data_IF_457800440843
#
_entry.id   IF_457800440843
#
_cell.length_a   1.000
_cell.length_b   1.000
_cell.length_c   1.000
_cell.angle_alpha   90.00
_cell.angle_beta   90.00
_cell.angle_gamma   90.00
#
_symmetry.space_group_name_H-M   'P 1'
#
loop_
_entity.id
_entity.type
_entity.pdbx_description
1 polymer ?
2 non-polymer ?
3 non-polymer ?
4 water ?
#
# COMPACT_ATOMS: atom_id res chain seq x y z
N UNK A 10 16.39 -23.05 -18.53
CA UNK A 10 15.57 -23.45 -17.40
C UNK A 10 15.13 -22.24 -16.58
N UNK A 11 16.08 -21.37 -16.25
CA UNK A 11 15.83 -20.25 -15.35
C UNK A 11 14.77 -19.30 -15.93
N UNK A 12 13.78 -18.97 -15.11
CA UNK A 12 12.80 -17.96 -15.48
C UNK A 12 11.93 -17.59 -14.29
N UNK A 13 12.01 -16.32 -13.88
CA UNK A 13 11.42 -15.84 -12.64
C UNK A 13 10.12 -15.09 -12.97
N UNK A 14 8.99 -15.60 -12.51
CA UNK A 14 7.71 -14.91 -12.67
C UNK A 14 7.38 -14.20 -11.37
N UNK A 15 7.06 -12.91 -11.47
CA UNK A 15 6.69 -12.09 -10.33
C UNK A 15 5.19 -11.79 -10.41
N UNK A 16 4.43 -12.26 -9.44
CA UNK A 16 3.00 -11.97 -9.38
C UNK A 16 2.84 -10.70 -8.54
N UNK A 17 2.39 -9.62 -9.18
CA UNK A 17 2.20 -8.36 -8.48
C UNK A 17 3.31 -7.37 -8.69
N UNK A 18 2.99 -6.20 -9.23
CA UNK A 18 3.94 -5.13 -9.38
C UNK A 18 3.67 -3.92 -8.50
N UNK A 19 3.59 -4.15 -7.19
CA UNK A 19 3.59 -3.06 -6.23
C UNK A 19 5.01 -2.66 -5.94
N UNK A 20 5.23 -2.13 -4.73
CA UNK A 20 6.60 -1.76 -4.36
C UNK A 20 7.53 -2.96 -4.41
N UNK A 21 7.10 -4.09 -3.83
CA UNK A 21 7.92 -5.27 -3.89
C UNK A 21 8.24 -5.69 -5.32
N UNK A 22 7.22 -5.81 -6.15
CA UNK A 22 7.41 -6.44 -7.44
C UNK A 22 8.20 -5.61 -8.42
N UNK A 23 8.13 -4.28 -8.32
CA UNK A 23 8.94 -3.50 -9.25
C UNK A 23 10.38 -3.40 -8.76
N UNK A 24 10.61 -3.53 -7.45
CA UNK A 24 12.00 -3.62 -6.98
C UNK A 24 12.62 -4.92 -7.44
N UNK A 25 11.87 -6.01 -7.40
CA UNK A 25 12.38 -7.29 -7.89
C UNK A 25 12.61 -7.26 -9.40
N UNK A 26 11.62 -6.77 -10.17
CA UNK A 26 11.73 -6.79 -11.61
C UNK A 26 12.82 -5.84 -12.12
N UNK A 27 12.96 -4.66 -11.48
CA UNK A 27 14.10 -3.78 -11.77
C UNK A 27 15.42 -4.51 -11.57
N UNK A 28 15.58 -5.20 -10.44
CA UNK A 28 16.85 -5.88 -10.16
C UNK A 28 17.10 -7.01 -11.16
N UNK A 29 16.07 -7.82 -11.40
CA UNK A 29 16.21 -8.94 -12.33
C UNK A 29 16.56 -8.45 -13.73
N UNK A 30 15.92 -7.36 -14.17
CA UNK A 30 16.17 -6.83 -15.51
C UNK A 30 17.58 -6.27 -15.64
N UNK A 31 18.05 -5.56 -14.61
CA UNK A 31 19.40 -5.03 -14.57
C UNK A 31 20.46 -6.13 -14.53
N UNK A 32 20.11 -7.33 -14.08
CA UNK A 32 20.99 -8.49 -14.13
C UNK A 32 20.80 -9.32 -15.40
N UNK A 33 19.87 -8.92 -16.27
CA UNK A 33 19.54 -9.69 -17.47
C UNK A 33 19.19 -11.13 -17.14
N UNK A 34 18.49 -11.32 -16.03
CA UNK A 34 17.96 -12.63 -15.69
C UNK A 34 16.60 -12.75 -16.38
N UNK A 35 16.27 -13.89 -16.99
CA UNK A 35 14.94 -14.05 -17.58
C UNK A 35 13.83 -13.94 -16.53
N UNK A 36 12.85 -13.10 -16.81
CA UNK A 36 11.79 -12.83 -15.84
C UNK A 36 10.53 -12.32 -16.52
N UNK A 37 9.40 -12.44 -15.82
CA UNK A 37 8.14 -11.89 -16.29
C UNK A 37 7.40 -11.28 -15.10
N UNK A 38 7.06 -10.02 -15.20
CA UNK A 38 6.28 -9.33 -14.19
C UNK A 38 4.81 -9.34 -14.64
N UNK A 39 3.91 -9.74 -13.75
CA UNK A 39 2.47 -9.74 -14.02
C UNK A 39 1.76 -8.86 -13.00
N UNK A 40 0.87 -8.00 -13.48
CA UNK A 40 0.04 -7.13 -12.64
C UNK A 40 -1.24 -6.81 -13.40
N UNK A 41 -2.33 -6.66 -12.65
CA UNK A 41 -3.64 -6.45 -13.26
C UNK A 41 -3.81 -5.05 -13.82
N UNK A 42 -3.04 -4.09 -13.32
CA UNK A 42 -3.02 -2.72 -13.80
C UNK A 42 -1.99 -2.57 -14.93
N UNK A 43 -2.06 -1.44 -15.65
CA UNK A 43 -1.02 -1.13 -16.60
C UNK A 43 0.05 -0.22 -16.01
N UNK A 44 -0.13 0.22 -14.77
CA UNK A 44 0.80 1.14 -14.14
C UNK A 44 1.05 0.73 -12.70
N UNK A 45 2.30 0.82 -12.27
CA UNK A 45 2.63 0.78 -10.86
C UNK A 45 1.94 1.94 -10.12
N UNK A 46 1.37 1.64 -8.97
CA UNK A 46 0.71 2.65 -8.15
C UNK A 46 1.56 2.94 -6.92
N UNK A 47 2.13 4.16 -6.88
CA UNK A 47 2.74 4.72 -5.68
C UNK A 47 1.68 5.06 -4.63
N UNK A 48 1.14 4.03 -3.97
CA UNK A 48 -0.07 4.27 -3.20
C UNK A 48 0.21 5.03 -1.90
N UNK A 49 1.48 5.11 -1.48
CA UNK A 49 1.89 6.00 -0.38
C UNK A 49 1.37 7.42 -0.58
N UNK A 50 1.24 7.86 -1.82
CA UNK A 50 0.81 9.21 -2.17
C UNK A 50 -0.66 9.26 -2.58
N UNK A 51 -1.40 8.16 -2.45
CA UNK A 51 -2.78 8.13 -2.93
C UNK A 51 -3.65 9.13 -2.20
N UNK A 52 -3.34 9.40 -0.92
CA UNK A 52 -4.19 10.27 -0.11
C UNK A 52 -4.01 11.72 -0.51
N UNK A 53 -2.78 12.14 -0.79
CA UNK A 53 -2.57 13.44 -1.41
C UNK A 53 -3.16 13.50 -2.82
N UNK A 54 -3.04 12.41 -3.58
CA UNK A 54 -3.65 12.36 -4.90
C UNK A 54 -5.17 12.54 -4.85
N UNK A 55 -5.80 12.29 -3.71
CA UNK A 55 -7.25 12.45 -3.61
C UNK A 55 -7.61 13.83 -3.10
N UNK A 56 -6.61 14.70 -2.97
CA UNK A 56 -6.78 15.99 -2.33
C UNK A 56 -6.25 17.10 -3.22
N UNK A 57 -5.20 16.84 -4.00
CA UNK A 57 -4.61 17.87 -4.84
C UNK A 57 -4.90 17.63 -6.32
N UNK A 58 -5.49 18.64 -6.96
CA UNK A 58 -5.74 18.64 -8.40
C UNK A 58 -4.45 18.42 -9.16
N UNK A 59 -4.47 17.50 -10.12
CA UNK A 59 -3.33 17.26 -10.97
C UNK A 59 -2.19 16.46 -10.36
N UNK A 60 -2.34 15.97 -9.14
CA UNK A 60 -1.27 15.22 -8.50
C UNK A 60 -1.26 13.75 -8.87
N UNK A 61 -2.42 13.18 -9.22
CA UNK A 61 -2.52 11.73 -9.38
C UNK A 61 -1.70 11.22 -10.56
N UNK A 62 -1.54 12.05 -11.60
CA UNK A 62 -0.71 11.67 -12.75
C UNK A 62 0.71 11.35 -12.33
N UNK A 63 1.16 11.91 -11.20
CA UNK A 63 2.48 11.63 -10.65
C UNK A 63 2.53 10.36 -9.81
N UNK A 64 1.42 9.64 -9.62
CA UNK A 64 1.45 8.45 -8.77
C UNK A 64 1.19 7.15 -9.53
N UNK A 65 1.14 7.19 -10.86
CA UNK A 65 0.97 6.00 -11.69
C UNK A 65 2.07 5.97 -12.76
N UNK A 66 2.75 4.84 -12.89
CA UNK A 66 3.93 4.72 -13.76
C UNK A 66 3.74 3.51 -14.64
N UNK A 67 3.70 3.73 -15.96
CA UNK A 67 3.49 2.65 -16.92
C UNK A 67 4.56 1.57 -16.78
N UNK A 68 4.10 0.32 -16.61
CA UNK A 68 5.02 -0.82 -16.53
C UNK A 68 5.73 -1.07 -17.85
N UNK A 69 5.02 -0.90 -18.98
CA UNK A 69 5.55 -1.38 -20.25
C UNK A 69 6.64 -0.47 -20.79
N UNK A 70 6.59 0.82 -20.48
CA UNK A 70 7.71 1.72 -20.76
C UNK A 70 9.00 1.21 -20.09
N UNK A 71 8.87 0.65 -18.88
CA UNK A 71 10.05 0.25 -18.13
C UNK A 71 10.48 -1.19 -18.44
N UNK A 72 9.53 -2.09 -18.66
CA UNK A 72 9.83 -3.51 -18.69
C UNK A 72 9.57 -4.18 -20.02
N UNK A 73 8.74 -3.58 -20.88
CA UNK A 73 8.59 -3.99 -22.29
C UNK A 73 8.12 -5.44 -22.34
N UNK A 74 8.85 -6.33 -23.03
CA UNK A 74 8.50 -7.74 -23.24
C UNK A 74 8.37 -8.54 -21.95
N UNK A 75 9.02 -8.10 -20.88
CA UNK A 75 9.01 -8.83 -19.62
C UNK A 75 7.92 -8.35 -18.68
N UNK A 76 6.91 -7.66 -19.18
CA UNK A 76 5.75 -7.29 -18.39
C UNK A 76 4.50 -7.71 -19.14
N UNK A 77 3.57 -8.34 -18.43
CA UNK A 77 2.26 -8.68 -19.00
C UNK A 77 1.17 -8.21 -18.06
N UNK A 78 0.28 -7.37 -18.58
CA UNK A 78 -0.91 -7.01 -17.83
C UNK A 78 -1.89 -8.16 -17.89
N UNK A 79 -2.27 -8.68 -16.73
CA UNK A 79 -3.22 -9.77 -16.62
C UNK A 79 -3.56 -9.99 -15.17
N UNK A 80 -4.65 -10.73 -14.97
CA UNK A 80 -5.12 -11.08 -13.64
C UNK A 80 -4.75 -12.52 -13.36
N UNK A 81 -3.94 -12.74 -12.32
CA UNK A 81 -3.56 -14.10 -11.95
C UNK A 81 -4.72 -14.74 -11.20
N UNK A 82 -5.17 -15.90 -11.70
CA UNK A 82 -6.29 -16.62 -11.11
C UNK A 82 -5.86 -17.93 -10.46
N UNK A 83 -4.64 -18.38 -10.66
CA UNK A 83 -4.20 -19.61 -10.01
C UNK A 83 -2.75 -19.86 -10.29
N UNK A 84 -2.19 -20.81 -9.54
CA UNK A 84 -0.82 -21.26 -9.72
C UNK A 84 -0.82 -22.79 -9.78
N UNK A 85 -0.25 -23.33 -10.86
CA UNK A 85 -0.16 -24.78 -11.08
C UNK A 85 1.22 -25.23 -10.60
N UNK A 86 1.27 -25.80 -9.40
CA UNK A 86 2.55 -26.10 -8.77
C UNK A 86 3.21 -27.36 -9.33
N UNK A 87 2.44 -28.35 -9.79
CA UNK A 87 3.08 -29.55 -10.33
C UNK A 87 3.62 -29.33 -11.74
N UNK A 88 3.07 -28.38 -12.49
CA UNK A 88 3.62 -28.00 -13.79
C UNK A 88 4.41 -26.70 -13.74
N UNK A 89 4.56 -26.10 -12.55
CA UNK A 89 5.27 -24.84 -12.37
C UNK A 89 4.76 -23.77 -13.33
N UNK A 90 3.48 -23.46 -13.22
CA UNK A 90 2.84 -22.50 -14.12
C UNK A 90 2.04 -21.48 -13.33
N UNK A 91 2.08 -20.23 -13.79
CA UNK A 91 1.20 -19.18 -13.30
C UNK A 91 0.05 -19.02 -14.31
N UNK A 92 -1.18 -19.11 -13.82
CA UNK A 92 -2.35 -19.16 -14.68
C UNK A 92 -3.04 -17.81 -14.70
N UNK A 93 -3.30 -17.29 -15.90
CA UNK A 93 -3.91 -15.98 -16.08
C UNK A 93 -5.32 -16.11 -16.64
N UNK A 94 -6.22 -15.27 -16.14
CA UNK A 94 -7.54 -15.15 -16.74
C UNK A 94 -7.39 -14.88 -18.23
N UNK A 95 -8.16 -15.60 -19.03
CA UNK A 95 -8.03 -15.54 -20.47
C UNK A 95 -7.15 -16.60 -21.08
N UNK A 96 -6.51 -17.45 -20.28
CA UNK A 96 -5.89 -18.67 -20.78
C UNK A 96 -4.37 -18.69 -20.83
N UNK A 97 -3.68 -17.61 -20.45
CA UNK A 97 -2.22 -17.62 -20.49
C UNK A 97 -1.65 -18.42 -19.32
N UNK A 98 -0.61 -19.20 -19.61
CA UNK A 98 0.13 -19.93 -18.58
C UNK A 98 1.60 -19.56 -18.70
N UNK A 99 2.19 -19.10 -17.60
CA UNK A 99 3.59 -18.73 -17.61
C UNK A 99 4.40 -19.75 -16.83
N UNK A 100 5.37 -20.42 -17.44
CA UNK A 100 6.19 -21.37 -16.69
C UNK A 100 7.27 -20.64 -15.89
N UNK A 101 7.75 -21.30 -14.84
CA UNK A 101 8.76 -20.68 -14.00
C UNK A 101 9.71 -21.71 -13.44
N UNK A 102 10.96 -21.29 -13.27
CA UNK A 102 11.92 -21.96 -12.40
C UNK A 102 11.83 -21.46 -10.98
N UNK A 103 11.47 -20.19 -10.81
CA UNK A 103 11.40 -19.53 -9.52
C UNK A 103 10.23 -18.58 -9.54
N UNK A 104 9.46 -18.56 -8.45
CA UNK A 104 8.25 -17.74 -8.34
C UNK A 104 8.40 -16.77 -7.19
N UNK A 105 8.04 -15.50 -7.43
CA UNK A 105 7.97 -14.47 -6.40
C UNK A 105 6.53 -13.96 -6.32
N UNK A 106 5.87 -14.17 -5.20
CA UNK A 106 4.54 -13.64 -4.95
C UNK A 106 4.64 -12.32 -4.18
N UNK A 107 4.18 -11.23 -4.79
CA UNK A 107 4.20 -9.87 -4.26
C UNK A 107 2.84 -9.23 -4.42
N UNK A 108 1.82 -9.91 -3.93
CA UNK A 108 0.43 -9.56 -4.22
C UNK A 108 -0.11 -8.48 -3.30
N UNK A 109 0.65 -8.09 -2.27
CA UNK A 109 0.31 -6.99 -1.39
C UNK A 109 -1.04 -7.15 -0.71
N UNK A 110 -1.79 -6.05 -0.65
CA UNK A 110 -3.04 -6.01 0.09
C UNK A 110 -4.09 -5.21 -0.66
N UNK A 111 -5.35 -5.43 -0.28
CA UNK A 111 -6.52 -4.72 -0.81
C UNK A 111 -7.19 -3.95 0.32
N UNK A 112 -7.99 -2.95 -0.06
CA UNK A 112 -8.73 -2.14 0.88
C UNK A 112 -9.56 -1.06 0.20
N UNK A 113 -10.32 -0.29 0.98
CA UNK A 113 -11.18 0.74 0.40
C UNK A 113 -10.43 1.70 -0.52
N UNK A 114 -11.13 2.19 -1.55
CA UNK A 114 -10.56 2.82 -2.72
C UNK A 114 -9.46 3.82 -2.37
N UNK A 115 -9.77 5.05 -1.90
CA UNK A 115 -8.78 6.13 -2.06
C UNK A 115 -7.39 5.62 -1.70
N UNK A 116 -7.30 4.87 -0.60
CA UNK A 116 -6.02 4.31 -0.15
C UNK A 116 -5.46 3.18 -1.00
N UNK A 117 -6.31 2.45 -1.73
CA UNK A 117 -5.84 1.39 -2.61
C UNK A 117 -6.64 1.37 -3.90
N UNK A 118 -5.94 1.14 -5.01
CA UNK A 118 -6.55 1.04 -6.33
C UNK A 118 -6.05 -0.27 -6.93
N UNK A 119 -6.91 -1.29 -6.95
CA UNK A 119 -6.57 -2.61 -7.50
C UNK A 119 -7.71 -3.03 -8.45
N UNK A 120 -7.63 -2.54 -9.68
CA UNK A 120 -8.60 -2.87 -10.71
C UNK A 120 -7.85 -3.12 -12.02
N UNK A 121 -8.42 -4.00 -12.85
CA UNK A 121 -7.94 -4.18 -14.22
C UNK A 121 -8.27 -2.88 -14.92
N UNK A 122 -7.27 -2.05 -15.14
CA UNK A 122 -7.53 -0.67 -15.49
C UNK A 122 -6.37 -0.11 -16.29
N UNK A 123 -6.66 0.96 -17.01
CA UNK A 123 -5.67 1.77 -17.68
C UNK A 123 -5.17 2.87 -16.73
N UNK A 124 -4.04 3.46 -17.10
CA UNK A 124 -3.51 4.59 -16.34
C UNK A 124 -4.47 5.78 -16.40
N UNK A 125 -5.12 6.00 -17.54
CA UNK A 125 -5.98 7.16 -17.67
C UNK A 125 -7.23 7.01 -16.82
N UNK A 126 -7.79 5.80 -16.75
CA UNK A 126 -8.96 5.57 -15.91
C UNK A 126 -8.63 5.75 -14.43
N UNK A 127 -7.59 5.05 -13.96
CA UNK A 127 -7.06 5.23 -12.62
C UNK A 127 -6.90 6.70 -12.25
N UNK A 128 -6.21 7.45 -13.10
CA UNK A 128 -5.97 8.87 -12.82
C UNK A 128 -7.31 9.59 -12.67
N UNK A 129 -8.25 9.33 -13.58
CA UNK A 129 -9.54 10.00 -13.54
C UNK A 129 -10.29 9.69 -12.25
N UNK A 130 -10.18 8.45 -11.77
CA UNK A 130 -10.80 8.11 -10.50
C UNK A 130 -10.32 9.04 -9.38
N UNK A 131 -9.00 9.26 -9.31
CA UNK A 131 -8.49 10.16 -8.27
C UNK A 131 -8.92 11.60 -8.52
N UNK A 132 -8.94 12.05 -9.78
CA UNK A 132 -9.38 13.41 -10.06
C UNK A 132 -10.84 13.60 -9.65
N UNK A 133 -11.69 12.59 -9.88
CA UNK A 133 -13.08 12.65 -9.40
C UNK A 133 -13.12 12.84 -7.89
N UNK A 134 -12.27 12.12 -7.16
CA UNK A 134 -12.25 12.21 -5.71
C UNK A 134 -11.86 13.59 -5.21
N UNK A 135 -10.88 14.23 -5.88
CA UNK A 135 -10.52 15.60 -5.50
C UNK A 135 -11.74 16.52 -5.61
N UNK A 136 -12.47 16.41 -6.72
CA UNK A 136 -13.68 17.22 -6.88
C UNK A 136 -14.72 16.96 -5.79
N UNK A 137 -14.78 15.73 -5.28
CA UNK A 137 -15.68 15.42 -4.16
C UNK A 137 -15.23 16.15 -2.88
N UNK A 138 -13.95 16.02 -2.55
CA UNK A 138 -13.38 16.72 -1.39
C UNK A 138 -13.59 18.22 -1.50
N UNK A 139 -13.29 18.78 -2.68
CA UNK A 139 -13.39 20.21 -2.90
C UNK A 139 -14.83 20.70 -2.69
N UNK A 140 -15.81 19.91 -3.14
CA UNK A 140 -17.21 20.33 -3.00
C UNK A 140 -17.71 20.28 -1.56
N UNK A 141 -17.11 19.45 -0.69
CA UNK A 141 -17.67 19.11 0.61
C UNK A 141 -17.16 20.05 1.70
N UNK A 142 -18.10 20.75 2.36
CA UNK A 142 -17.72 21.59 3.48
C UNK A 142 -17.49 20.78 4.75
N UNK A 143 -18.14 19.62 4.86
CA UNK A 143 -18.05 18.75 6.02
C UNK A 143 -17.62 17.37 5.58
N UNK A 144 -16.61 16.81 6.25
CA UNK A 144 -16.03 15.55 5.79
C UNK A 144 -15.76 14.66 7.01
N UNK A 145 -16.10 13.39 6.88
CA UNK A 145 -15.82 12.39 7.90
C UNK A 145 -14.79 11.41 7.35
N UNK A 146 -13.75 11.15 8.11
CA UNK A 146 -12.79 10.08 7.84
C UNK A 146 -13.04 8.97 8.86
N UNK A 147 -13.27 7.75 8.38
CA UNK A 147 -13.51 6.59 9.24
C UNK A 147 -12.24 5.75 9.34
N UNK A 148 -11.77 5.55 10.56
CA UNK A 148 -10.58 4.75 10.80
C UNK A 148 -9.41 5.62 11.20
N UNK A 149 -8.92 5.48 12.43
CA UNK A 149 -7.86 6.33 12.93
C UNK A 149 -6.52 5.61 13.01
N UNK A 150 -6.29 4.68 12.08
CA UNK A 150 -4.98 4.10 11.91
C UNK A 150 -4.06 5.05 11.18
N UNK A 151 -2.86 4.54 10.87
CA UNK A 151 -1.87 5.33 10.17
C UNK A 151 -2.37 5.89 8.84
N UNK A 152 -3.25 5.16 8.16
CA UNK A 152 -3.82 5.70 6.91
C UNK A 152 -4.73 6.89 7.18
N UNK A 153 -5.77 6.72 8.02
CA UNK A 153 -6.79 7.76 8.17
C UNK A 153 -6.29 9.00 8.89
N UNK A 154 -5.24 8.86 9.70
CA UNK A 154 -4.60 10.01 10.30
C UNK A 154 -3.97 10.89 9.22
N UNK A 155 -3.40 10.26 8.18
CA UNK A 155 -2.84 11.03 7.06
C UNK A 155 -3.94 11.64 6.20
N UNK A 156 -5.03 10.88 5.96
CA UNK A 156 -6.17 11.41 5.22
C UNK A 156 -6.66 12.71 5.82
N UNK A 157 -6.99 12.67 7.12
CA UNK A 157 -7.53 13.85 7.80
C UNK A 157 -6.56 15.03 7.75
N UNK A 158 -5.26 14.78 7.99
CA UNK A 158 -4.31 15.89 7.96
C UNK A 158 -4.17 16.47 6.56
N UNK A 159 -4.14 15.61 5.54
CA UNK A 159 -4.03 16.10 4.16
C UNK A 159 -5.19 17.01 3.80
N UNK A 160 -6.42 16.63 4.19
CA UNK A 160 -7.58 17.45 3.86
C UNK A 160 -7.47 18.81 4.55
N UNK A 161 -7.28 18.80 5.87
CA UNK A 161 -7.27 20.02 6.66
C UNK A 161 -6.11 20.94 6.28
N UNK A 162 -4.98 20.36 5.85
CA UNK A 162 -3.83 21.16 5.43
C UNK A 162 -4.09 21.87 4.11
N UNK A 163 -4.64 21.15 3.13
CA UNK A 163 -4.97 21.72 1.82
C UNK A 163 -6.21 22.62 1.86
N UNK A 164 -7.16 22.36 2.76
CA UNK A 164 -8.36 23.18 2.90
C UNK A 164 -8.63 23.40 4.39
N UNK A 165 -7.92 24.34 5.02
CA UNK A 165 -8.22 24.65 6.42
C UNK A 165 -9.67 25.04 6.66
N UNK A 166 -10.32 25.67 5.67
CA UNK A 166 -11.69 26.16 5.86
C UNK A 166 -12.69 25.02 6.04
N UNK A 167 -12.32 23.79 5.69
CA UNK A 167 -13.24 22.66 5.76
C UNK A 167 -13.29 22.07 7.17
N UNK A 168 -14.40 21.41 7.48
CA UNK A 168 -14.61 20.78 8.79
C UNK A 168 -14.38 19.27 8.66
N UNK A 169 -13.40 18.76 9.39
CA UNK A 169 -12.93 17.39 9.21
C UNK A 169 -13.04 16.66 10.53
N UNK A 170 -13.83 15.60 10.54
CA UNK A 170 -13.98 14.75 11.71
C UNK A 170 -13.40 13.37 11.42
N UNK A 171 -12.61 12.86 12.35
CA UNK A 171 -12.01 11.54 12.27
C UNK A 171 -12.60 10.66 13.36
N UNK A 172 -13.11 9.50 12.98
CA UNK A 172 -13.79 8.59 13.91
C UNK A 172 -12.96 7.32 13.95
N UNK A 173 -12.53 6.94 15.15
CA UNK A 173 -11.63 5.82 15.39
C UNK A 173 -12.19 4.99 16.53
N UNK A 174 -12.12 3.67 16.36
CA UNK A 174 -12.70 2.76 17.34
C UNK A 174 -11.80 2.52 18.55
N UNK A 175 -10.57 3.02 18.56
CA UNK A 175 -9.64 2.80 19.66
C UNK A 175 -9.39 4.08 20.46
N UNK A 176 -8.64 3.95 21.55
CA UNK A 176 -8.41 5.10 22.43
C UNK A 176 -7.26 5.97 21.92
N UNK A 177 -6.32 5.40 21.16
CA UNK A 177 -5.21 6.15 20.60
C UNK A 177 -5.16 5.90 19.11
N UNK A 178 -4.56 6.86 18.39
CA UNK A 178 -4.43 6.84 16.93
C UNK A 178 -3.16 6.09 16.48
N UNK A 179 -3.19 5.66 15.21
CA UNK A 179 -2.09 5.01 14.50
C UNK A 179 -1.69 3.67 15.11
N UNK A 180 -0.56 3.13 14.64
CA UNK A 180 -0.19 1.75 14.92
C UNK A 180 0.20 1.52 16.37
N UNK A 181 -0.26 0.40 16.93
CA UNK A 181 0.05 -0.03 18.28
C UNK A 181 1.53 -0.40 18.45
N UNK A 182 2.28 -0.52 17.35
CA UNK A 182 3.71 -0.81 17.41
C UNK A 182 4.56 0.43 17.70
N UNK A 183 3.98 1.63 17.65
CA UNK A 183 4.76 2.86 17.70
C UNK A 183 4.94 3.32 19.14
N UNK A 184 6.11 3.92 19.41
CA UNK A 184 6.37 4.62 20.66
C UNK A 184 5.16 5.46 21.04
N UNK A 185 4.71 5.40 22.30
CA UNK A 185 3.57 6.25 22.70
C UNK A 185 3.79 7.73 22.45
N UNK A 186 5.05 8.17 22.30
CA UNK A 186 5.34 9.58 22.06
C UNK A 186 4.92 10.00 20.67
N UNK A 187 5.14 9.12 19.67
CA UNK A 187 4.68 9.35 18.32
C UNK A 187 3.15 9.37 18.24
N UNK A 188 2.49 8.41 18.91
CA UNK A 188 1.03 8.32 18.83
C UNK A 188 0.35 9.49 19.55
N UNK A 189 0.94 9.97 20.65
CA UNK A 189 0.37 11.14 21.30
C UNK A 189 0.52 12.37 20.43
N UNK A 190 1.68 12.52 19.78
CA UNK A 190 1.93 13.69 18.94
C UNK A 190 1.07 13.68 17.69
N UNK A 191 0.81 12.50 17.11
CA UNK A 191 -0.15 12.42 16.01
C UNK A 191 -1.48 13.06 16.42
N UNK A 192 -2.01 12.67 17.58
CA UNK A 192 -3.22 13.28 18.12
C UNK A 192 -3.09 14.78 18.28
N UNK A 193 -2.02 15.23 18.96
CA UNK A 193 -1.86 16.67 19.20
C UNK A 193 -1.74 17.44 17.90
N UNK A 194 -1.00 16.91 16.92
CA UNK A 194 -0.87 17.60 15.63
C UNK A 194 -2.23 17.71 14.96
N UNK A 195 -3.01 16.62 14.98
CA UNK A 195 -4.35 16.66 14.41
C UNK A 195 -5.19 17.72 15.09
N UNK A 196 -5.09 17.83 16.42
CA UNK A 196 -5.89 18.79 17.16
C UNK A 196 -5.46 20.22 16.85
N UNK A 197 -4.15 20.44 16.73
CA UNK A 197 -3.63 21.77 16.44
C UNK A 197 -4.02 22.25 15.05
N UNK A 198 -4.34 21.32 14.15
CA UNK A 198 -4.78 21.65 12.77
C UNK A 198 -6.27 21.98 12.76
N UNK A 199 -6.97 21.57 13.80
CA UNK A 199 -8.40 21.81 13.89
C UNK A 199 -9.27 20.64 13.54
N UNK A 200 -8.72 19.42 13.52
CA UNK A 200 -9.51 18.24 13.18
C UNK A 200 -10.32 17.82 14.39
N UNK A 201 -11.59 17.48 14.17
CA UNK A 201 -12.43 16.96 15.24
C UNK A 201 -12.11 15.48 15.44
N UNK A 202 -11.75 15.10 16.65
CA UNK A 202 -11.47 13.71 16.96
C UNK A 202 -12.66 13.10 17.69
N UNK A 203 -13.11 11.94 17.22
CA UNK A 203 -14.14 11.14 17.87
C UNK A 203 -13.52 9.76 18.10
N UNK A 204 -12.94 9.57 19.28
CA UNK A 204 -12.22 8.35 19.60
C UNK A 204 -13.09 7.38 20.39
N UNK A 205 -12.68 6.12 20.37
CA UNK A 205 -13.40 5.02 21.01
C UNK A 205 -14.83 4.87 20.47
N UNK A 206 -15.04 5.22 19.20
CA UNK A 206 -16.36 5.16 18.59
C UNK A 206 -16.25 4.43 17.27
N UNK A 207 -17.04 3.37 17.11
CA UNK A 207 -17.08 2.64 15.86
C UNK A 207 -18.29 3.07 15.06
N UNK A 208 -18.06 3.45 13.79
CA UNK A 208 -19.15 3.81 12.89
C UNK A 208 -19.99 2.58 12.60
N UNK A 209 -21.32 2.70 12.72
CA UNK A 209 -22.18 1.54 12.78
C UNK A 209 -23.09 1.36 11.56
N UNK A 210 -23.28 2.38 10.74
CA UNK A 210 -24.12 2.27 9.55
C UNK A 210 -23.29 2.36 8.27
N UNK A 211 -22.10 1.75 8.27
CA UNK A 211 -21.19 1.85 7.13
C UNK A 211 -21.79 1.24 5.86
N UNK A 212 -22.52 0.14 6.00
CA UNK A 212 -22.98 -0.57 4.81
C UNK A 212 -24.12 0.14 4.11
N UNK A 213 -24.66 1.21 4.68
CA UNK A 213 -25.70 1.99 4.06
C UNK A 213 -25.22 3.32 3.49
N UNK A 214 -23.98 3.72 3.77
CA UNK A 214 -23.48 5.06 3.46
C UNK A 214 -22.98 5.14 2.01
N UNK A 215 -23.36 6.17 1.27
CA UNK A 215 -22.66 6.47 0.02
C UNK A 215 -21.22 6.90 0.32
N UNK A 216 -20.27 6.29 -0.39
CA UNK A 216 -18.86 6.51 -0.10
C UNK A 216 -18.20 7.35 -1.20
N UNK A 217 -17.21 8.14 -0.80
CA UNK A 217 -16.36 8.87 -1.73
C UNK A 217 -17.16 9.79 -2.62
N UNK A 218 -18.32 10.25 -2.14
CA UNK A 218 -19.25 11.02 -2.95
C UNK A 218 -19.93 12.10 -2.12
N UNK A 219 -19.78 13.35 -2.58
CA UNK A 219 -20.47 14.48 -1.95
C UNK A 219 -21.97 14.26 -1.94
N UNK A 220 -22.59 14.49 -0.78
CA UNK A 220 -24.03 14.63 -0.71
C UNK A 220 -24.38 15.84 0.16
N UNK A 221 -25.53 16.43 -0.10
CA UNK A 221 -25.97 17.60 0.71
C UNK A 221 -26.09 17.20 2.18
N UNK A 222 -26.47 15.97 2.48
CA UNK A 222 -26.65 15.53 3.86
C UNK A 222 -26.41 14.03 3.95
N UNK A 223 -25.42 13.62 4.74
CA UNK A 223 -25.24 12.21 5.11
C UNK A 223 -25.21 12.11 6.63
N UNK A 224 -26.00 11.20 7.18
CA UNK A 224 -26.00 10.92 8.61
C UNK A 224 -25.07 9.75 8.89
N UNK A 225 -23.97 10.00 9.61
CA UNK A 225 -23.08 8.96 10.11
C UNK A 225 -23.46 8.65 11.56
N UNK A 226 -23.52 7.37 11.90
CA UNK A 226 -23.83 6.94 13.25
C UNK A 226 -22.72 6.08 13.82
N UNK A 227 -22.54 6.16 15.15
CA UNK A 227 -21.62 5.30 15.86
C UNK A 227 -22.36 4.41 16.86
N UNK A 228 -21.64 3.38 17.32
CA UNK A 228 -22.13 2.38 18.27
C UNK A 228 -22.31 2.93 19.67
N UNK A 229 -21.86 4.15 19.94
CA UNK A 229 -22.17 4.81 21.19
C UNK A 229 -23.33 5.79 21.05
N UNK A 230 -24.06 5.77 19.92
CA UNK A 230 -25.22 6.61 19.75
C UNK A 230 -24.94 7.96 19.13
N UNK A 231 -23.69 8.30 18.83
CA UNK A 231 -23.37 9.60 18.25
C UNK A 231 -23.84 9.64 16.79
N UNK A 232 -24.34 10.79 16.39
CA UNK A 232 -24.65 11.07 14.99
C UNK A 232 -23.84 12.26 14.52
N UNK A 233 -23.28 12.15 13.32
CA UNK A 233 -22.45 13.19 12.72
C UNK A 233 -23.04 13.51 11.36
N UNK A 234 -23.36 14.78 11.13
CA UNK A 234 -23.90 15.19 9.84
C UNK A 234 -22.75 15.66 8.96
N UNK A 235 -22.73 15.19 7.71
CA UNK A 235 -21.56 15.36 6.86
C UNK A 235 -21.97 15.39 5.39
N UNK A 236 -21.05 15.86 4.54
CA UNK A 236 -21.23 15.85 3.09
C UNK A 236 -20.51 14.69 2.41
N UNK A 237 -19.50 14.11 3.04
CA UNK A 237 -18.64 13.15 2.37
C UNK A 237 -18.12 12.14 3.38
N UNK A 238 -18.08 10.87 2.99
CA UNK A 238 -17.52 9.82 3.83
C UNK A 238 -16.32 9.20 3.12
N UNK A 239 -15.18 9.16 3.80
CA UNK A 239 -13.99 8.47 3.33
C UNK A 239 -13.64 7.36 4.32
N UNK A 240 -13.43 6.15 3.79
CA UNK A 240 -13.07 5.00 4.60
C UNK A 240 -11.57 4.81 4.64
N UNK A 241 -11.01 4.76 5.85
CA UNK A 241 -9.65 4.28 6.10
C UNK A 241 -9.69 3.18 7.16
N UNK A 242 -10.57 2.21 6.94
CA UNK A 242 -10.92 1.18 7.90
C UNK A 242 -9.97 -0.01 7.87
N UNK A 243 -8.98 -0.03 7.00
CA UNK A 243 -7.96 -1.06 7.03
C UNK A 243 -7.92 -1.89 5.76
N UNK A 244 -6.96 -2.80 5.73
CA UNK A 244 -6.62 -3.57 4.54
C UNK A 244 -6.80 -5.07 4.84
N UNK A 245 -6.78 -5.84 3.76
CA UNK A 245 -6.83 -7.29 3.77
C UNK A 245 -5.71 -7.80 2.86
N UNK A 246 -5.08 -8.91 3.23
CA UNK A 246 -4.05 -9.51 2.37
C UNK A 246 -4.68 -10.00 1.08
N UNK A 247 -4.07 -9.65 -0.06
CA UNK A 247 -4.58 -10.09 -1.35
C UNK A 247 -4.03 -11.46 -1.72
N UNK A 248 -4.75 -12.52 -1.32
CA UNK A 248 -4.37 -13.89 -1.59
C UNK A 248 -5.07 -14.48 -2.83
N UNK A 249 -5.62 -13.65 -3.70
CA UNK A 249 -6.41 -14.16 -4.83
C UNK A 249 -5.58 -15.02 -5.78
N UNK A 250 -4.30 -14.66 -5.99
CA UNK A 250 -3.44 -15.40 -6.90
C UNK A 250 -3.16 -16.83 -6.41
N UNK A 251 -3.01 -17.02 -5.09
CA UNK A 251 -2.32 -18.21 -4.57
C UNK A 251 -3.05 -18.99 -3.48
N UNK A 252 -4.20 -18.54 -2.97
CA UNK A 252 -4.79 -19.20 -1.80
C UNK A 252 -5.11 -20.67 -2.08
N UNK A 253 -5.62 -20.97 -3.26
CA UNK A 253 -5.94 -22.35 -3.58
C UNK A 253 -4.70 -23.20 -3.64
N UNK A 254 -3.66 -22.72 -4.33
CA UNK A 254 -2.47 -23.55 -4.55
C UNK A 254 -1.62 -23.69 -3.30
N UNK A 255 -1.65 -22.70 -2.40
CA UNK A 255 -0.81 -22.69 -1.20
C UNK A 255 -1.63 -22.77 0.09
N UNK A 256 -2.77 -23.43 0.03
CA UNK A 256 -3.77 -23.37 1.11
C UNK A 256 -3.16 -23.75 2.47
N UNK A 257 -2.40 -24.84 2.50
CA UNK A 257 -1.86 -25.32 3.77
C UNK A 257 -0.75 -24.43 4.34
N UNK A 258 -0.20 -23.52 3.53
CA UNK A 258 0.96 -22.73 3.95
C UNK A 258 0.59 -21.30 4.35
N UNK A 259 -0.69 -21.00 4.48
CA UNK A 259 -1.13 -19.64 4.76
C UNK A 259 -1.17 -19.34 6.25
N UNK A 260 -0.90 -18.09 6.60
CA UNK A 260 -1.28 -17.57 7.90
C UNK A 260 -2.78 -17.34 7.95
N UNK A 261 -3.26 -17.00 9.15
CA UNK A 261 -4.69 -16.73 9.31
C UNK A 261 -5.09 -15.45 8.59
N UNK A 262 -4.16 -14.51 8.43
CA UNK A 262 -4.40 -13.29 7.67
C UNK A 262 -4.60 -13.55 6.18
N UNK A 263 -4.12 -14.68 5.67
CA UNK A 263 -4.01 -14.90 4.24
C UNK A 263 -2.61 -14.78 3.69
N UNK A 264 -1.66 -14.34 4.53
CA UNK A 264 -0.27 -14.21 4.15
C UNK A 264 0.41 -15.57 4.14
N UNK A 265 1.56 -15.62 3.48
CA UNK A 265 2.30 -16.85 3.29
C UNK A 265 3.36 -17.01 4.39
N UNK A 266 3.42 -18.21 4.96
CA UNK A 266 4.47 -18.51 5.93
C UNK A 266 5.80 -18.65 5.18
N UNK A 267 6.83 -18.00 5.72
CA UNK A 267 8.16 -18.00 5.12
C UNK A 267 9.19 -18.33 6.20
N UNK A 268 10.37 -18.74 5.74
CA UNK A 268 11.53 -18.84 6.62
C UNK A 268 12.28 -17.51 6.52
N UNK A 269 13.45 -17.43 7.15
CA UNK A 269 14.17 -16.17 7.18
C UNK A 269 14.78 -15.80 5.83
N UNK A 270 14.81 -16.73 4.88
CA UNK A 270 15.23 -16.43 3.52
C UNK A 270 14.05 -16.04 2.63
N UNK A 271 12.84 -15.94 3.20
CA UNK A 271 11.58 -15.59 2.55
C UNK A 271 11.09 -16.66 1.60
N UNK A 272 11.64 -17.87 1.66
CA UNK A 272 11.07 -18.98 0.90
C UNK A 272 9.76 -19.39 1.55
N UNK A 273 8.74 -19.59 0.71
CA UNK A 273 7.46 -20.05 1.22
C UNK A 273 7.66 -21.44 1.81
N UNK A 274 7.04 -21.68 2.96
CA UNK A 274 7.12 -22.95 3.65
C UNK A 274 6.78 -24.10 2.71
N UNK A 275 7.61 -25.15 2.74
CA UNK A 275 7.44 -26.28 1.85
C UNK A 275 8.06 -26.14 0.46
N UNK A 276 8.60 -24.98 0.12
CA UNK A 276 9.13 -24.75 -1.22
C UNK A 276 10.49 -24.09 -1.16
N UNK A 277 11.28 -24.30 -2.20
CA UNK A 277 12.60 -23.71 -2.26
C UNK A 277 12.75 -22.69 -3.38
N UNK A 278 11.88 -22.74 -4.40
CA UNK A 278 11.90 -21.79 -5.49
C UNK A 278 10.67 -20.88 -5.50
N UNK A 279 9.97 -20.77 -4.37
CA UNK A 279 8.88 -19.82 -4.22
C UNK A 279 9.20 -18.90 -3.06
N UNK A 280 9.03 -17.60 -3.28
CA UNK A 280 9.31 -16.57 -2.28
C UNK A 280 8.07 -15.68 -2.16
N UNK A 281 7.86 -15.13 -0.97
CA UNK A 281 6.84 -14.12 -0.71
C UNK A 281 7.50 -12.86 -0.19
N UNK A 282 7.09 -11.70 -0.71
CA UNK A 282 7.72 -10.44 -0.35
C UNK A 282 6.63 -9.40 -0.10
N UNK A 283 6.93 -8.42 0.76
CA UNK A 283 5.98 -7.35 1.04
C UNK A 283 4.82 -7.81 1.92
N UNK A 284 3.67 -7.15 1.73
CA UNK A 284 2.50 -7.37 2.58
C UNK A 284 1.99 -8.82 2.53
N UNK A 285 2.20 -9.54 1.42
CA UNK A 285 1.65 -10.89 1.39
C UNK A 285 2.55 -11.92 2.07
N UNK A 286 3.71 -11.52 2.56
CA UNK A 286 4.56 -12.41 3.34
C UNK A 286 4.15 -12.32 4.82
N UNK A 287 4.11 -13.47 5.50
CA UNK A 287 3.76 -13.49 6.92
C UNK A 287 4.98 -13.18 7.79
N UNK A 288 5.51 -11.99 7.59
CA UNK A 288 6.48 -11.40 8.50
C UNK A 288 5.71 -10.48 9.43
N UNK A 289 6.03 -10.50 10.71
CA UNK A 289 5.14 -9.90 11.69
C UNK A 289 5.58 -8.48 12.04
N UNK A 290 5.77 -7.69 11.00
CA UNK A 290 6.06 -6.27 11.06
C UNK A 290 4.92 -5.52 10.39
N UNK A 291 4.75 -4.23 10.67
CA UNK A 291 3.71 -3.47 9.98
C UNK A 291 3.95 -3.47 8.47
N UNK A 292 2.87 -3.29 7.73
CA UNK A 292 2.90 -3.36 6.27
C UNK A 292 3.55 -2.10 5.69
N UNK A 293 4.75 -2.24 5.14
CA UNK A 293 5.51 -1.09 4.67
C UNK A 293 6.07 -1.34 3.26
N UNK A 294 5.99 -0.29 2.43
CA UNK A 294 6.64 -0.34 1.12
C UNK A 294 8.14 -0.52 1.27
N UNK A 295 8.74 0.16 2.26
CA UNK A 295 10.16 0.03 2.52
C UNK A 295 10.56 -1.42 2.75
N UNK A 296 9.80 -2.15 3.56
CA UNK A 296 10.11 -3.55 3.78
C UNK A 296 9.87 -4.37 2.53
N UNK A 297 8.87 -3.99 1.71
CA UNK A 297 8.70 -4.66 0.41
C UNK A 297 9.99 -4.58 -0.39
N UNK A 298 10.60 -3.40 -0.48
CA UNK A 298 11.88 -3.28 -1.17
C UNK A 298 12.95 -4.19 -0.57
N UNK A 299 13.05 -4.19 0.76
CA UNK A 299 14.07 -5.03 1.41
C UNK A 299 13.82 -6.52 1.18
N UNK A 300 12.56 -6.94 1.15
CA UNK A 300 12.28 -8.35 0.85
C UNK A 300 12.60 -8.67 -0.60
N UNK A 301 12.41 -7.71 -1.51
CA UNK A 301 12.76 -7.92 -2.91
C UNK A 301 14.27 -8.14 -3.08
N UNK A 302 15.10 -7.38 -2.36
CA UNK A 302 16.55 -7.56 -2.43
C UNK A 302 16.96 -8.96 -2.00
N UNK A 303 16.39 -9.42 -0.90
CA UNK A 303 16.73 -10.73 -0.34
C UNK A 303 16.26 -11.85 -1.26
N UNK A 304 15.02 -11.75 -1.77
CA UNK A 304 14.46 -12.81 -2.60
C UNK A 304 15.22 -12.94 -3.92
N UNK A 305 15.53 -11.81 -4.56
CA UNK A 305 16.25 -11.85 -5.81
C UNK A 305 17.67 -12.39 -5.58
N UNK A 306 18.34 -11.90 -4.53
CA UNK A 306 19.66 -12.41 -4.20
C UNK A 306 19.62 -13.91 -3.91
N UNK A 307 18.56 -14.38 -3.25
CA UNK A 307 18.53 -15.79 -2.89
C UNK A 307 18.23 -16.69 -4.07
N UNK A 308 17.43 -16.23 -5.04
CA UNK A 308 17.29 -16.97 -6.28
C UNK A 308 18.67 -17.14 -6.94
N UNK A 309 19.45 -16.07 -7.01
CA UNK A 309 20.78 -16.15 -7.61
C UNK A 309 21.71 -17.03 -6.77
N UNK A 310 21.72 -16.82 -5.45
CA UNK A 310 22.51 -17.68 -4.57
C UNK A 310 22.04 -19.13 -4.64
N UNK A 311 20.73 -19.34 -4.85
CA UNK A 311 20.20 -20.69 -4.90
C UNK A 311 20.67 -21.41 -6.16
N UNK A 312 20.79 -20.69 -7.27
CA UNK A 312 21.22 -21.28 -8.53
C UNK A 312 22.75 -21.31 -8.61
N UNK A 313 23.41 -20.30 -8.05
CA UNK A 313 24.87 -20.24 -8.04
C UNK A 313 25.50 -21.13 -6.98
N UNK A 314 24.70 -21.89 -6.22
CA UNK A 314 25.21 -22.74 -5.14
C UNK A 314 26.05 -21.94 -4.13
N UNK A 315 25.51 -20.80 -3.72
CA UNK A 315 26.04 -19.95 -2.66
C UNK A 315 25.08 -19.97 -1.48
N UNK A 316 25.54 -19.70 -0.26
CA UNK A 316 24.61 -19.64 0.88
C UNK A 316 23.62 -18.49 0.73
N UNK A 317 22.47 -18.65 1.38
CA UNK A 317 21.38 -17.70 1.21
C UNK A 317 21.45 -16.59 2.25
N UNK A 318 20.87 -15.43 1.89
CA UNK A 318 20.78 -14.30 2.81
C UNK A 318 19.56 -14.44 3.72
N UNK A 319 19.65 -13.80 4.88
CA UNK A 319 18.60 -13.88 5.88
C UNK A 319 18.03 -12.50 6.13
N UNK A 320 16.78 -12.48 6.59
CA UNK A 320 16.10 -11.27 6.99
C UNK A 320 15.90 -11.30 8.49
N UNK A 321 16.45 -10.32 9.19
CA UNK A 321 16.30 -10.17 10.63
C UNK A 321 15.94 -8.72 10.90
N UNK A 322 14.72 -8.44 11.33
CA UNK A 322 14.28 -7.04 11.46
C UNK A 322 15.09 -6.29 12.51
N UNK A 323 15.30 -5.00 12.24
CA UNK A 323 15.80 -4.08 13.24
C UNK A 323 14.64 -3.29 13.85
N UNK A 324 15.01 -2.39 14.77
CA UNK A 324 14.03 -1.53 15.42
C UNK A 324 13.14 -0.84 14.39
N UNK A 325 11.89 -0.59 14.78
CA UNK A 325 10.91 -0.06 13.85
C UNK A 325 11.23 1.40 13.49
N UNK A 326 11.40 1.65 12.20
CA UNK A 326 11.39 2.98 11.63
C UNK A 326 10.05 3.18 10.93
N UNK A 327 9.38 4.30 11.19
CA UNK A 327 8.00 4.47 10.75
C UNK A 327 7.66 5.94 10.81
N UNK A 328 7.32 6.54 9.67
CA UNK A 328 7.10 7.97 9.56
C UNK A 328 5.66 8.27 9.14
N UNK A 329 5.02 9.22 9.83
CA UNK A 329 3.68 9.67 9.50
C UNK A 329 3.75 11.11 9.02
N UNK A 330 3.40 11.31 7.76
CA UNK A 330 3.22 12.65 7.24
C UNK A 330 1.88 13.19 7.70
N UNK A 331 1.86 14.46 8.08
CA UNK A 331 0.69 15.13 8.65
C UNK A 331 0.42 16.38 7.81
N UNK A 332 0.04 16.15 6.55
CA UNK A 332 0.02 17.21 5.56
C UNK A 332 1.43 17.45 5.03
N UNK A 333 1.50 18.30 4.00
CA UNK A 333 2.79 18.51 3.38
C UNK A 333 3.75 19.32 4.25
N UNK A 334 3.31 19.82 5.41
CA UNK A 334 4.07 20.79 6.19
C UNK A 334 4.41 20.29 7.59
N UNK A 335 4.09 19.04 7.92
CA UNK A 335 4.11 18.59 9.31
C UNK A 335 4.29 17.08 9.33
N UNK A 336 4.51 16.55 10.52
CA UNK A 336 4.68 15.12 10.66
C UNK A 336 5.54 14.77 11.86
N UNK A 337 5.56 13.46 12.14
CA UNK A 337 6.22 12.92 13.32
C UNK A 337 6.43 11.44 13.06
N UNK A 338 7.39 10.84 13.76
CA UNK A 338 7.70 9.44 13.53
C UNK A 338 8.77 8.96 14.46
N UNK A 339 9.41 7.86 14.07
CA UNK A 339 10.53 7.31 14.82
C UNK A 339 11.56 6.70 13.89
N UNK A 340 12.84 6.81 14.26
CA UNK A 340 13.91 6.20 13.49
C UNK A 340 14.61 5.19 14.40
N UNK A 341 14.65 3.93 13.96
CA UNK A 341 15.18 2.82 14.74
C UNK A 341 14.65 2.87 16.18
N UNK A 342 13.34 3.07 16.30
CA UNK A 342 12.73 3.07 17.60
C UNK A 342 12.98 4.30 18.44
N UNK A 343 13.32 5.44 17.83
CA UNK A 343 13.55 6.68 18.56
C UNK A 343 12.78 7.83 17.91
N UNK A 344 12.22 8.71 18.74
CA UNK A 344 11.30 9.75 18.27
C UNK A 344 11.99 10.74 17.33
N UNK A 345 11.29 11.11 16.26
CA UNK A 345 11.74 12.19 15.38
C UNK A 345 10.57 13.13 15.13
N UNK A 346 10.91 14.40 14.87
CA UNK A 346 9.94 15.46 14.82
C UNK A 346 9.74 16.04 13.45
N UNK A 347 9.13 17.23 13.42
CA UNK A 347 8.62 17.85 12.20
C UNK A 347 9.70 18.03 11.14
N UNK A 348 10.81 18.66 11.50
CA UNK A 348 11.84 19.00 10.53
C UNK A 348 12.28 17.76 9.76
N UNK A 349 12.55 16.67 10.46
CA UNK A 349 13.02 15.47 9.78
C UNK A 349 11.93 14.88 8.88
N UNK A 350 10.72 14.68 9.41
CA UNK A 350 9.67 14.03 8.63
C UNK A 350 9.24 14.91 7.47
N UNK A 351 9.15 16.23 7.71
CA UNK A 351 8.73 17.19 6.69
C UNK A 351 9.50 17.01 5.37
N UNK A 352 10.83 16.94 5.45
CA UNK A 352 11.64 16.87 4.24
C UNK A 352 11.86 15.45 3.76
N UNK A 353 11.89 14.48 4.67
CA UNK A 353 12.12 13.10 4.27
C UNK A 353 10.89 12.51 3.60
N UNK A 354 9.70 12.80 4.14
CA UNK A 354 8.46 12.22 3.60
C UNK A 354 7.45 13.27 3.18
N UNK A 355 7.08 14.20 4.07
CA UNK A 355 5.87 14.99 3.90
C UNK A 355 5.86 15.74 2.58
N UNK A 356 6.99 16.37 2.23
CA UNK A 356 7.03 17.21 1.04
C UNK A 356 6.74 16.40 -0.23
N UNK A 357 7.39 15.25 -0.39
CA UNK A 357 7.38 14.52 -1.66
C UNK A 357 6.70 13.15 -1.59
N UNK A 358 6.49 12.59 -0.39
CA UNK A 358 5.84 11.30 -0.23
C UNK A 358 6.54 10.18 -1.02
N UNK A 359 7.85 10.34 -1.21
CA UNK A 359 8.74 9.36 -1.83
C UNK A 359 8.43 9.12 -3.31
N UNK A 360 7.62 10.00 -3.92
CA UNK A 360 7.20 9.80 -5.30
C UNK A 360 8.40 9.63 -6.22
N UNK A 361 9.42 10.47 -6.04
CA UNK A 361 10.48 10.50 -7.03
C UNK A 361 11.40 9.29 -6.92
N UNK A 362 11.31 8.51 -5.83
CA UNK A 362 12.09 7.26 -5.78
C UNK A 362 11.47 6.21 -6.70
N UNK A 363 10.16 6.28 -6.93
CA UNK A 363 9.52 5.30 -7.82
C UNK A 363 9.80 5.62 -9.29
N UNK A 364 9.72 6.90 -9.66
CA UNK A 364 10.11 7.30 -11.00
C UNK A 364 11.54 6.87 -11.31
N UNK A 365 12.46 7.07 -10.35
CA UNK A 365 13.85 6.69 -10.54
C UNK A 365 13.98 5.18 -10.75
N UNK A 366 13.36 4.39 -9.88
CA UNK A 366 13.41 2.93 -10.03
C UNK A 366 12.88 2.51 -11.40
N UNK A 367 11.89 3.23 -11.92
CA UNK A 367 11.26 2.85 -13.18
C UNK A 367 11.94 3.44 -14.40
N UNK A 368 12.96 4.28 -14.21
CA UNK A 368 13.71 4.89 -15.31
C UNK A 368 12.82 5.80 -16.17
N UNK A 369 11.84 6.45 -15.54
CA UNK A 369 10.90 7.33 -16.21
C UNK A 369 10.97 8.72 -15.58
N UNK A 370 10.42 9.71 -16.30
CA UNK A 370 10.26 11.06 -15.75
C UNK A 370 8.81 11.37 -15.51
N UNK A 371 8.47 11.93 -14.34
CA UNK A 371 7.06 12.23 -14.01
C UNK A 371 6.46 13.19 -15.03
N UNK A 372 5.17 13.05 -15.35
CA UNK A 372 4.55 13.96 -16.30
C UNK A 372 4.55 15.37 -15.75
#
# INVERSE_FOLDING_TARGET
GSQVSVESGALHVVIVGGGFGGIAAASQLQALNVPFMLVDMKDSFHHNVAALRASVETGFAKKTFISYSVTFKDNFRQGLVVGIDLKNQMVLLQGGEALPFSHLILATGSTGPFPGKFNEVSSQQAAIQAYEDMVRQVQRSRFIVVVGGGSAGVEMAAEIKTEYPEKEVTLIHSQVALADKELLPSVRQEVKEILLRKGVQLLLSERVSNLEELPLNEYREYIKVQTDKGTEVATNLVILCTGIKINSSAYRKAFESRLASSGALRVNEHLQVEGHSNVYAIGDCADVRTPKMAYLAGLHANIAVANIVNSVKQRPLQAYKPGALTFLLSMGRNDGVGQISGFYVGRLMVRLTKSRDLFVSTSWKTMRQSPP
#
